data_IF_656016786175
#
_entry.id   IF_656016786175
#
_cell.length_a   1.000
_cell.length_b   1.000
_cell.length_c   1.000
_cell.angle_alpha   90.00
_cell.angle_beta   90.00
_cell.angle_gamma   90.00
#
_symmetry.space_group_name_H-M   'P 1'
#
loop_
_entity.id
_entity.type
_entity.pdbx_description
1 polymer ?
#
# COMPACT_ATOMS: atom_id res chain seq x y z
N UNK A 1 -27.45 41.32 19.45
CA UNK A 1 -26.57 40.90 18.55
C UNK A 1 -26.53 39.05 18.95
N UNK A 2 -26.99 38.55 18.34
CA UNK A 2 -27.30 36.92 18.18
C UNK A 2 -26.69 36.36 16.56
N UNK A 3 -25.12 35.71 16.93
CA UNK A 3 -25.05 35.14 16.19
C UNK A 3 -25.03 33.55 16.38
N UNK A 4 -26.26 33.68 15.44
CA UNK A 4 -27.15 32.30 14.96
C UNK A 4 -27.03 32.21 13.43
N UNK A 5 -26.28 30.82 13.42
CA UNK A 5 -26.06 30.76 11.93
C UNK A 5 -24.21 30.29 10.88
N UNK A 6 -23.64 29.69 11.73
CA UNK A 6 -22.38 29.27 10.96
C UNK A 6 -22.23 28.19 10.89
N UNK A 7 -22.72 27.65 9.94
CA UNK A 7 -23.06 26.01 9.43
C UNK A 7 -23.09 24.85 10.32
N UNK A 8 -23.98 24.33 10.66
CA UNK A 8 -24.52 22.84 10.68
C UNK A 8 -24.63 21.97 9.90
N UNK A 9 -22.78 21.47 9.34
CA UNK A 9 -22.72 20.80 8.54
C UNK A 9 -21.65 20.03 8.28
N UNK A 10 -21.64 19.30 9.23
CA UNK A 10 -20.48 18.25 9.96
C UNK A 10 -20.80 17.19 10.43
N UNK A 11 -22.01 16.26 10.23
CA UNK A 11 -22.23 14.98 10.77
C UNK A 11 -22.94 13.70 10.14
N UNK A 12 -23.33 14.10 8.75
CA UNK A 12 -23.81 12.67 8.16
C UNK A 12 -23.57 12.07 7.44
N UNK A 13 -22.92 12.68 6.44
CA UNK A 13 -22.15 12.49 4.72
C UNK A 13 -21.14 13.14 4.89
N UNK A 14 -19.75 11.73 5.45
CA UNK A 14 -18.58 12.53 4.60
C UNK A 14 -18.99 11.80 3.59
N UNK A 15 -18.72 13.07 2.80
CA UNK A 15 -18.22 13.44 0.78
C UNK A 15 -17.25 11.63 0.78
N UNK A 16 -17.72 10.98 0.33
CA UNK A 16 -16.83 9.50 -0.12
C UNK A 16 -16.49 9.86 -1.88
N UNK A 17 -17.32 10.70 -1.76
CA UNK A 17 -16.95 11.47 -3.32
C UNK A 17 -15.35 11.86 -3.51
N UNK A 18 -14.64 12.22 -2.23
CA UNK A 18 -13.33 12.31 -2.71
C UNK A 18 -12.23 11.13 -2.58
N UNK A 19 -12.65 10.18 -2.05
CA UNK A 19 -11.76 9.06 -1.78
C UNK A 19 -11.74 8.14 -3.56
N UNK A 20 -10.36 7.97 -3.44
CA UNK A 20 -10.40 7.50 -5.22
C UNK A 20 -10.61 5.56 -4.81
N UNK A 21 -11.53 5.65 -4.31
CA UNK A 21 -12.14 4.06 -4.22
C UNK A 21 -13.47 3.52 -4.22
N UNK A 22 -14.84 2.99 -5.09
CA UNK A 22 -15.64 3.07 -4.48
C UNK A 22 -16.01 2.47 -3.36
N UNK A 23 -17.39 2.98 -3.02
CA UNK A 23 -18.20 2.45 -2.36
C UNK A 23 -18.46 1.19 -1.53
N UNK A 24 -18.26 -0.16 -2.36
CA UNK A 24 -17.96 -1.24 -1.51
C UNK A 24 -16.80 -1.52 -1.29
N UNK A 25 -15.53 -1.19 -2.44
CA UNK A 25 -14.29 -1.50 -1.50
C UNK A 25 -14.00 -0.49 -0.40
N UNK A 26 -14.44 0.55 -0.17
CA UNK A 26 -14.45 1.11 0.73
C UNK A 26 -14.97 0.82 2.05
N UNK A 27 -16.26 0.02 2.16
CA UNK A 27 -17.02 -0.59 3.46
C UNK A 27 -15.89 -1.95 3.39
N UNK A 28 -15.35 -3.06 2.48
CA UNK A 28 -15.00 -4.15 2.26
C UNK A 28 -13.27 -3.87 3.00
N UNK A 29 -12.28 -2.57 2.88
CA UNK A 29 -11.39 -2.13 3.77
C UNK A 29 -11.80 -1.99 5.35
N UNK A 30 -12.40 -0.85 5.69
CA UNK A 30 -12.94 -0.97 6.79
C UNK A 30 -13.73 -2.27 7.44
N UNK A 31 -14.32 -3.12 7.34
CA UNK A 31 -14.63 -4.37 7.94
C UNK A 31 -13.38 -5.32 8.03
N UNK A 32 -12.72 -5.35 7.18
CA UNK A 32 -10.95 -5.85 7.27
C UNK A 32 -10.62 -5.07 8.46
N UNK A 33 -10.50 -3.73 8.82
CA UNK A 33 -9.48 -3.18 9.78
C UNK A 33 -9.83 -2.85 11.21
N UNK A 34 -11.53 -3.00 11.13
CA UNK A 34 -12.39 -2.43 12.33
C UNK A 34 -12.29 -3.08 13.49
N UNK A 35 -11.82 -4.27 13.04
CA UNK A 35 -11.25 -5.09 14.36
C UNK A 35 -9.82 -5.14 15.27
N UNK A 36 -9.25 -4.09 14.80
CA UNK A 36 -8.03 -3.97 15.00
C UNK A 36 -7.52 -3.65 16.08
N UNK A 37 -6.81 -3.99 16.95
CA UNK A 37 -6.78 -3.79 18.95
C UNK A 37 -6.26 -1.80 18.63
N UNK A 38 -5.79 -1.36 17.58
CA UNK A 38 -5.12 -0.36 17.57
C UNK A 38 -6.36 1.05 17.21
N UNK A 39 -7.87 0.20 17.28
CA UNK A 39 -8.47 0.87 17.31
C UNK A 39 -9.46 1.42 18.90
N UNK A 40 -9.16 0.17 19.02
CA UNK A 40 -9.79 0.23 20.65
C UNK A 40 -9.53 1.31 21.86
N UNK A 41 -10.44 1.87 22.25
CA UNK A 41 -10.39 3.35 23.63
C UNK A 41 -9.42 2.76 24.59
N UNK A 42 -8.16 3.62 24.23
CA UNK A 42 -7.55 3.15 26.11
C UNK A 42 -7.71 4.71 26.63
N UNK A 43 -8.32 5.65 26.49
CA UNK A 43 -8.50 6.96 27.27
C UNK A 43 -10.28 7.25 27.36
N UNK A 44 -10.13 8.35 28.34
CA UNK A 44 -11.66 8.71 28.66
C UNK A 44 -12.15 9.70 27.88
N UNK A 45 -11.87 9.52 26.56
CA UNK A 45 -12.24 10.77 25.22
C UNK A 45 -12.51 9.75 24.53
N UNK A 46 -14.11 9.78 23.43
CA UNK A 46 -14.73 8.50 22.65
C UNK A 46 -13.70 9.20 21.30
N UNK A 47 -13.58 8.07 20.94
CA UNK A 47 -12.60 8.47 19.46
C UNK A 47 -13.66 7.91 18.58
N UNK A 48 -13.02 8.87 17.31
CA UNK A 48 -13.88 8.50 16.22
C UNK A 48 -14.42 6.99 15.34
N UNK A 49 -15.42 7.00 14.81
CA UNK A 49 -15.68 6.09 14.08
C UNK A 49 -14.13 5.14 13.14
N UNK A 50 -13.92 3.87 12.52
CA UNK A 50 -12.81 3.56 11.92
C UNK A 50 -13.59 4.09 10.57
N UNK A 51 -14.41 4.56 10.40
CA UNK A 51 -14.78 5.08 8.44
C UNK A 51 -13.83 6.51 8.85
N UNK A 52 -14.05 6.99 9.32
CA UNK A 52 -13.71 8.73 9.20
C UNK A 52 -12.03 8.47 9.91
N UNK A 53 -10.98 7.54 10.25
CA UNK A 53 -9.60 6.93 9.55
C UNK A 53 -9.49 6.99 8.53
N UNK A 54 -10.31 5.69 7.87
CA UNK A 54 -9.90 5.32 6.78
C UNK A 54 -10.05 6.46 5.64
N UNK A 55 -11.59 6.98 5.90
CA UNK A 55 -11.49 8.01 4.53
C UNK A 55 -10.38 8.88 4.80
N UNK A 56 -10.07 9.49 6.06
CA UNK A 56 -8.63 10.48 6.02
C UNK A 56 -7.71 9.68 5.29
N UNK A 57 -7.51 8.28 6.02
CA UNK A 57 -6.21 7.64 5.20
C UNK A 57 -5.85 7.78 3.09
N UNK A 58 -7.47 7.31 2.83
CA UNK A 58 -7.84 7.40 1.79
C UNK A 58 -7.28 8.56 0.61
N UNK A 59 -7.68 9.59 1.38
CA UNK A 59 -7.97 10.95 0.87
C UNK A 59 -6.57 11.83 0.75
N UNK A 60 -5.04 11.24 1.73
CA UNK A 60 -3.84 11.16 2.21
C UNK A 60 -3.16 10.81 0.76
N UNK A 61 -3.08 9.52 0.84
CA UNK A 61 -2.64 8.47 -0.63
C UNK A 61 -3.47 8.83 -1.57
N UNK A 62 -4.84 9.28 -1.95
CA UNK A 62 -5.11 10.01 -2.99
C UNK A 62 -4.84 11.00 -3.27
N UNK A 63 -3.26 11.33 -3.30
CA UNK A 63 -2.42 12.94 -3.46
C UNK A 63 -3.14 14.14 -3.03
N UNK A 64 -3.76 14.67 -1.95
CA UNK A 64 -4.17 15.44 -1.26
C UNK A 64 -3.24 15.20 -0.21
N UNK A 65 -3.08 16.65 0.23
CA UNK A 65 -1.79 17.50 1.29
C UNK A 65 -2.76 17.01 2.83
N UNK A 66 -2.04 17.59 3.84
CA UNK A 66 -2.37 16.79 4.89
C UNK A 66 -3.39 17.84 4.91
N UNK A 67 -3.22 19.04 4.69
CA UNK A 67 -4.35 20.61 5.29
C UNK A 67 -5.46 20.15 4.53
N UNK A 68 -5.61 20.02 3.20
CA UNK A 68 -6.75 19.64 2.81
C UNK A 68 -7.61 18.01 2.76
N UNK A 69 -6.74 17.08 3.44
CA UNK A 69 -7.42 15.77 3.84
C UNK A 69 -8.14 16.21 5.62
N UNK A 70 -7.18 17.71 6.26
CA UNK A 70 -8.20 17.87 7.58
C UNK A 70 -9.07 18.73 7.22
N UNK A 71 -9.28 19.46 6.01
CA UNK A 71 -10.23 20.50 5.67
C UNK A 71 -11.14 19.24 5.45
N UNK A 72 -11.23 18.32 4.94
CA UNK A 72 -12.23 17.35 3.76
C UNK A 72 -13.02 16.38 5.46
N UNK A 73 -12.00 16.31 6.13
CA UNK A 73 -12.09 15.10 7.22
C UNK A 73 -12.83 16.13 8.69
N UNK A 74 -12.82 17.69 8.22
CA UNK A 74 -12.57 18.84 9.84
C UNK A 74 -12.75 18.17 10.49
N UNK A 75 -11.32 17.95 10.95
CA UNK A 75 -9.95 17.81 11.48
C UNK A 75 -9.09 18.25 11.71
N UNK A 76 -7.85 18.56 12.85
CA UNK A 76 -6.69 19.27 13.15
C UNK A 76 -5.83 18.44 11.93
N UNK A 77 -4.68 19.33 11.49
CA UNK A 77 -3.62 18.29 10.92
C UNK A 77 -3.01 17.60 11.72
N UNK A 78 -2.81 17.77 12.57
CA UNK A 78 -2.20 16.42 13.49
C UNK A 78 -2.81 15.42 14.06
N UNK A 79 -4.83 15.47 14.19
CA UNK A 79 -5.55 14.76 14.40
C UNK A 79 -5.44 13.86 12.94
N UNK A 80 -5.00 13.80 11.82
CA UNK A 80 -4.75 13.47 10.41
C UNK A 80 -4.26 12.57 10.48
N UNK A 81 -2.64 13.09 10.95
CA UNK A 81 -1.53 12.57 11.18
C UNK A 81 -1.71 10.85 11.75
N UNK A 82 -2.41 11.40 13.02
CA UNK A 82 -2.84 10.48 13.87
C UNK A 82 -3.58 9.10 13.26
N UNK A 83 -4.61 9.36 12.57
CA UNK A 83 -5.82 8.97 11.75
C UNK A 83 -4.75 7.87 10.53
N UNK A 84 -4.23 7.99 9.83
CA UNK A 84 -3.28 7.76 8.85
C UNK A 84 -2.48 6.97 9.51
N UNK A 85 -1.50 7.32 10.67
CA UNK A 85 -0.65 6.30 11.30
C UNK A 85 -1.45 5.19 11.61
N UNK A 86 -2.57 5.07 12.48
CA UNK A 86 -3.41 4.16 13.38
C UNK A 86 -3.59 3.01 11.81
N UNK A 87 -4.18 3.55 10.76
CA UNK A 87 -4.68 2.65 9.53
C UNK A 87 -3.66 2.10 9.07
N UNK A 88 -2.64 2.46 9.23
CA UNK A 88 -1.27 1.79 8.45
C UNK A 88 -0.90 0.63 8.88
N UNK A 89 -0.97 0.82 10.46
CA UNK A 89 -0.63 -0.06 11.45
C UNK A 89 -1.62 -1.19 11.12
N UNK A 90 -2.80 -0.97 11.02
CA UNK A 90 -3.88 -1.87 11.11
C UNK A 90 -3.61 -2.53 9.65
N UNK A 91 -3.60 -1.81 8.88
CA UNK A 91 -3.24 -2.41 7.01
C UNK A 91 -2.37 -3.20 7.38
N UNK A 92 -0.92 -2.90 8.03
CA UNK A 92 0.30 -3.35 8.03
C UNK A 92 0.12 -4.79 8.49
N UNK A 93 -1.00 -4.48 9.67
CA UNK A 93 -0.96 -6.25 11.05
C UNK A 93 -1.85 -7.16 10.00
N UNK A 94 -2.33 -7.08 9.00
CA UNK A 94 -3.19 -7.77 7.95
C UNK A 94 -2.61 -8.15 6.55
N UNK A 95 -1.41 -7.75 6.29
CA UNK A 95 -0.56 -7.63 4.87
C UNK A 95 -0.12 -8.49 4.74
N UNK A 96 0.78 -9.72 5.29
CA UNK A 96 0.63 -10.91 5.37
C UNK A 96 -0.74 -12.14 5.10
N UNK A 97 -1.80 -11.59 5.19
CA UNK A 97 -2.89 -12.55 4.95
C UNK A 97 -3.11 -12.57 3.78
N UNK A 98 -2.88 -11.44 2.91
CA UNK A 98 -3.48 -10.89 1.49
C UNK A 98 -2.23 -10.87 0.61
N UNK A 99 -0.96 -10.36 0.66
CA UNK A 99 -0.19 -10.66 -0.20
C UNK A 99 0.94 -11.52 0.64
N UNK A 100 1.09 -12.28 -0.16
CA UNK A 100 2.39 -13.52 0.15
C UNK A 100 2.42 -14.35 -1.32
N UNK A 101 3.54 -15.04 -1.17
CA UNK A 101 4.03 -15.72 -2.32
C UNK A 101 3.08 -17.15 -2.17
N UNK A 102 2.47 -17.57 -3.79
CA UNK A 102 1.13 -18.54 -3.51
C UNK A 102 1.62 -20.18 -3.32
N UNK A 103 0.83 -20.58 -2.61
CA UNK A 103 1.18 -21.98 -2.33
C UNK A 103 0.69 -22.42 -4.00
N UNK A 104 0.71 -24.10 -4.11
CA UNK A 104 1.32 -25.01 -5.03
C UNK A 104 0.20 -24.75 -5.90
N UNK A 105 -1.25 -24.72 -5.88
CA UNK A 105 -2.67 -25.21 -6.11
C UNK A 105 -2.38 -23.93 -6.71
N UNK A 106 -2.43 -22.32 -6.41
CA UNK A 106 -2.20 -20.97 -7.26
C UNK A 106 -1.31 -20.81 -7.85
N UNK A 107 -0.30 -21.73 -7.46
CA UNK A 107 0.78 -21.37 -8.52
C UNK A 107 0.86 -22.08 -9.89
N UNK A 108 -0.18 -23.37 -9.73
CA UNK A 108 -0.49 -24.31 -11.03
C UNK A 108 -1.76 -23.66 -12.07
N UNK A 109 -2.29 -22.71 -11.49
CA UNK A 109 -3.53 -21.62 -11.81
C UNK A 109 -2.78 -21.30 -12.48
N UNK A 110 -2.00 -20.40 -12.10
CA UNK A 110 -1.24 -19.29 -12.19
C UNK A 110 -0.05 -19.71 -13.64
N UNK A 111 0.30 -20.89 -13.70
CA UNK A 111 0.66 -21.04 -15.17
C UNK A 111 -0.31 -21.80 -16.10
N UNK A 112 -1.33 -21.38 -16.09
CA UNK A 112 -1.95 -21.79 -16.97
C UNK A 112 -2.74 -20.65 -17.47
N UNK A 113 -2.99 -19.61 -16.63
CA UNK A 113 -3.29 -18.73 -16.94
C UNK A 113 -2.29 -17.87 -17.96
N UNK A 114 -1.40 -17.66 -17.62
CA UNK A 114 -0.09 -16.73 -18.23
C UNK A 114 0.31 -17.62 -19.38
N UNK A 115 0.25 -18.68 -19.15
CA UNK A 115 0.24 -20.21 -20.51
C UNK A 115 -0.48 -19.38 -21.45
N UNK A 116 -1.96 -19.08 -21.21
CA UNK A 116 -2.83 -18.75 -22.31
C UNK A 116 -2.77 -17.63 -22.78
N UNK A 117 -1.76 -16.64 -22.01
CA UNK A 117 -1.55 -14.98 -22.37
C UNK A 117 -0.31 -14.60 -22.83
N UNK A 118 0.47 -16.34 -23.23
CA UNK A 118 1.74 -16.54 -24.29
C UNK A 118 3.11 -16.41 -23.27
N UNK A 119 2.71 -16.75 -22.18
CA UNK A 119 4.06 -16.72 -21.20
C UNK A 119 4.15 -18.19 -20.25
N UNK A 120 4.08 -19.07 -21.20
CA UNK A 120 3.97 -20.57 -20.87
C UNK A 120 5.03 -21.36 -19.61
N UNK A 121 4.36 -21.26 -18.10
CA UNK A 121 5.14 -21.75 -17.29
C UNK A 121 5.45 -20.82 -15.99
N UNK A 122 5.04 -19.69 -16.96
CA UNK A 122 5.36 -18.16 -15.88
C UNK A 122 4.14 -18.21 -14.54
N UNK A 123 4.65 -17.51 -13.88
CA UNK A 123 3.45 -17.61 -12.54
C UNK A 123 3.20 -16.18 -11.75
N UNK A 124 4.28 -15.12 -12.89
CA UNK A 124 4.00 -13.34 -12.59
C UNK A 124 5.05 -13.05 -12.80
N UNK A 125 4.99 -11.72 -12.79
CA UNK A 125 5.87 -10.74 -13.29
C UNK A 125 6.41 -9.81 -12.55
N UNK A 126 7.58 -9.93 -11.74
CA UNK A 126 8.79 -8.72 -11.92
C UNK A 126 9.17 -7.35 -11.79
N UNK A 127 8.48 -6.65 -11.83
CA UNK A 127 8.99 -5.32 -12.37
C UNK A 127 9.98 -4.32 -10.56
N UNK A 128 10.74 -3.38 -11.24
CA UNK A 128 11.51 -2.41 -9.90
C UNK A 128 10.82 -1.09 -10.42
N UNK A 129 10.04 -0.61 -9.28
CA UNK A 129 9.58 0.91 -9.18
C UNK A 129 10.42 2.14 -8.23
N UNK A 130 10.00 3.44 -8.13
CA UNK A 130 10.72 4.24 -7.43
C UNK A 130 9.48 4.97 -6.39
N UNK A 131 9.58 4.49 -5.13
CA UNK A 131 8.89 5.73 -4.52
C UNK A 131 9.68 6.61 -4.23
N UNK A 132 9.56 7.87 -4.53
CA UNK A 132 10.12 8.82 -4.24
C UNK A 132 9.75 9.96 -2.81
N UNK A 133 10.73 9.95 -2.44
CA UNK A 133 11.24 10.92 -1.22
C UNK A 133 11.30 12.24 -1.27
N UNK A 134 10.11 12.91 -0.43
CA UNK A 134 10.28 14.58 -0.34
C UNK A 134 11.69 15.07 -0.52
N UNK A 135 12.84 14.47 1.02
CA UNK A 135 13.43 15.34 0.99
C UNK A 135 14.98 14.27 1.55
N UNK A 136 15.88 14.89 0.85
CA UNK A 136 17.12 13.71 1.19
C UNK A 136 16.90 13.03 2.49
N UNK A 137 17.71 11.62 3.05
CA UNK A 137 18.02 11.50 4.27
C UNK A 137 19.24 12.17 5.00
N UNK A 138 18.78 12.00 6.53
CA UNK A 138 19.54 13.05 7.13
C UNK A 138 21.16 11.99 6.70
N UNK A 139 20.67 10.27 7.20
CA UNK A 139 22.17 9.37 6.73
C UNK A 139 22.30 9.23 5.72
N UNK A 140 23.37 8.82 4.95
CA UNK A 140 23.73 8.76 3.49
C UNK A 140 23.01 9.26 2.30
N UNK A 141 22.33 10.10 2.42
CA UNK A 141 20.91 10.82 1.45
C UNK A 141 21.81 10.89 0.11
N UNK A 142 23.28 10.48 -0.24
CA UNK A 142 23.10 10.51 -2.18
C UNK A 142 23.30 9.09 -2.68
N UNK A 143 22.84 7.99 -1.60
CA UNK A 143 22.70 6.60 -2.05
C UNK A 143 21.01 6.44 -2.64
N UNK A 144 20.41 7.64 -1.99
CA UNK A 144 18.82 7.65 -2.40
C UNK A 144 19.20 8.33 -3.64
N UNK A 145 20.03 8.96 -4.28
CA UNK A 145 19.47 9.63 -5.41
C UNK A 145 19.27 9.02 -6.45
N UNK A 146 18.81 8.86 -7.44
CA UNK A 146 18.52 8.12 -8.92
C UNK A 146 19.51 8.60 -9.65
N UNK A 147 19.16 8.06 -11.04
CA UNK A 147 19.34 8.24 -12.65
C UNK A 147 18.76 9.31 -12.90
N UNK A 148 17.66 9.18 -12.31
CA UNK A 148 16.50 10.24 -12.88
C UNK A 148 16.52 11.54 -12.15
N UNK A 149 17.45 11.89 -11.12
CA UNK A 149 17.68 12.81 -10.40
C UNK A 149 16.65 13.66 -9.77
N UNK A 150 16.20 12.67 -8.25
CA UNK A 150 15.56 12.67 -7.34
C UNK A 150 15.55 11.37 -6.25
N UNK A 151 15.44 11.83 -4.86
CA UNK A 151 15.66 11.42 -4.05
C UNK A 151 14.50 9.80 -4.11
N UNK A 152 14.93 8.57 -4.02
CA UNK A 152 14.29 7.24 -3.91
C UNK A 152 14.38 6.14 -3.27
N UNK A 153 13.15 5.09 -2.38
CA UNK A 153 13.85 3.94 -2.03
C UNK A 153 13.17 3.09 -3.58
N UNK A 154 13.74 1.85 -3.75
CA UNK A 154 13.47 0.93 -5.29
C UNK A 154 12.50 0.19 -4.46
N UNK A 155 11.42 -0.16 -4.82
CA UNK A 155 10.51 -1.35 -4.44
C UNK A 155 10.50 -2.80 -5.49
N UNK A 156 10.75 -3.58 -5.29
CA UNK A 156 10.26 -4.49 -6.52
C UNK A 156 9.48 -5.37 -6.05
N UNK A 157 8.31 -5.55 -6.72
CA UNK A 157 6.99 -5.94 -6.76
C UNK A 157 6.94 -6.95 -8.21
N UNK A 158 6.30 -8.07 -7.11
CA UNK A 158 5.89 -9.19 -8.24
C UNK A 158 3.89 -9.36 -8.52
N UNK A 159 4.00 -9.23 -9.43
CA UNK A 159 2.48 -9.41 -9.61
C UNK A 159 1.62 -10.32 -10.91
N UNK A 160 0.54 -11.11 -10.28
CA UNK A 160 -0.29 -12.00 -11.36
C UNK A 160 -0.53 -11.83 -12.24
N UNK A 161 -1.10 -12.24 -13.73
CA UNK A 161 -1.86 -11.90 -14.69
C UNK A 161 -2.92 -11.10 -14.52
N UNK A 162 -3.27 -10.47 -13.26
CA UNK A 162 -4.46 -9.78 -13.08
C UNK A 162 -3.89 -8.63 -12.39
N UNK A 163 -2.83 -8.61 -12.66
CA UNK A 163 -1.46 -6.79 -11.92
C UNK A 163 -1.76 -7.36 -10.24
N UNK A 164 -2.13 -8.40 -9.51
CA UNK A 164 -2.30 -8.73 -7.83
C UNK A 164 -0.77 -8.77 -7.38
N UNK A 165 -0.19 -8.42 -6.70
CA UNK A 165 0.59 -8.24 -5.56
C UNK A 165 0.96 -9.67 -5.08
N UNK A 166 1.72 -10.62 -5.60
CA UNK A 166 2.32 -11.82 -4.98
C UNK A 166 3.40 -11.99 -4.36
N UNK A 167 4.33 -11.08 -3.88
CA UNK A 167 5.53 -10.77 -3.65
C UNK A 167 5.76 -9.34 -3.63
N UNK A 168 7.03 -9.04 -3.28
CA UNK A 168 7.37 -7.86 -3.17
C UNK A 168 8.47 -7.55 -1.98
N UNK A 169 9.97 -6.35 -2.10
CA UNK A 169 11.06 -5.99 -1.57
C UNK A 169 10.93 -4.57 -1.59
N UNK A 170 11.32 -4.43 -0.28
CA UNK A 170 11.62 -2.76 -0.39
C UNK A 170 12.85 -2.38 0.31
N UNK A 171 13.08 -1.12 0.03
CA UNK A 171 14.33 -0.66 0.96
C UNK A 171 15.75 -0.25 0.03
N UNK A 172 15.42 -0.83 -1.35
CA UNK A 172 16.74 -0.33 -2.01
C UNK A 172 17.12 0.87 -2.62
N UNK A 173 18.45 1.70 -2.47
CA UNK A 173 18.33 3.20 -2.54
C UNK A 173 18.21 3.51 -4.08
N UNK A 174 18.19 4.48 -4.19
CA UNK A 174 17.67 4.58 -5.81
C UNK A 174 19.07 4.12 -6.68
N UNK A 175 20.34 4.79 -5.75
CA UNK A 175 21.36 4.70 -6.88
C UNK A 175 22.01 3.15 -7.16
N UNK A 176 20.89 2.21 -6.67
CA UNK A 176 21.04 0.56 -6.78
C UNK A 176 20.54 0.48 -8.48
N UNK A 177 21.53 -0.35 -9.32
CA UNK A 177 20.50 -0.70 -10.79
C UNK A 177 19.80 -1.82 -10.50
N UNK A 178 18.51 -1.59 -11.18
CA UNK A 178 17.16 -3.29 -11.25
C UNK A 178 17.70 -4.30 -11.47
N UNK A 179 19.13 -4.54 -12.06
CA UNK A 179 19.59 -6.09 -12.08
C UNK A 179 20.05 -6.69 -11.19
N UNK A 180 21.08 -5.57 -10.17
CA UNK A 180 21.42 -5.82 -9.04
C UNK A 180 20.32 -5.79 -8.01
N UNK A 181 19.28 -5.02 -8.03
CA UNK A 181 17.86 -5.18 -7.28
C UNK A 181 17.27 -6.86 -6.78
N UNK A 182 17.40 -7.29 -8.58
CA UNK A 182 16.79 -8.31 -8.57
C UNK A 182 17.73 -9.57 -7.99
N UNK A 183 19.02 -9.54 -8.42
CA UNK A 183 19.78 -10.54 -7.96
C UNK A 183 20.52 -10.50 -6.69
N UNK A 184 19.71 -9.58 -6.08
CA UNK A 184 19.87 -9.56 -4.37
C UNK A 184 18.87 -9.70 -3.52
N UNK A 185 17.70 -10.39 -4.08
CA UNK A 185 16.11 -9.69 -3.58
C UNK A 185 16.16 -11.70 -3.17
N UNK A 186 15.09 -11.71 -2.64
CA UNK A 186 14.89 -13.14 -1.60
C UNK A 186 14.36 -13.76 -3.18
N UNK A 187 13.58 -13.31 -3.59
CA UNK A 187 12.91 -14.11 -4.94
C UNK A 187 14.03 -14.75 -5.80
N UNK A 188 15.48 -14.18 -5.82
CA UNK A 188 16.44 -14.89 -6.70
C UNK A 188 17.50 -15.68 -5.68
N UNK A 189 17.54 -15.52 -4.70
CA UNK A 189 17.90 -16.32 -3.61
C UNK A 189 16.91 -17.83 -3.33
N UNK A 190 15.58 -17.58 -3.07
CA UNK A 190 15.17 -18.62 -3.17
C UNK A 190 14.36 -19.34 -4.16
N UNK A 191 14.76 -18.90 -5.73
CA UNK A 191 14.67 -19.26 -6.99
C UNK A 191 13.92 -20.66 -7.28
N UNK A 192 15.00 -21.88 -6.31
CA UNK A 192 14.86 -23.06 -5.95
C UNK A 192 13.60 -24.08 -5.77
N UNK A 193 13.01 -22.80 -4.67
CA UNK A 193 11.69 -22.97 -4.26
C UNK A 193 10.52 -22.49 -4.56
N UNK A 194 10.31 -21.14 -5.75
CA UNK A 194 9.85 -19.86 -6.20
C UNK A 194 9.13 -20.63 -7.32
N UNK A 195 10.64 -21.25 -8.28
CA UNK A 195 10.40 -21.48 -9.54
C UNK A 195 10.82 -22.67 -9.40
N UNK A 196 9.93 -23.65 -9.24
CA UNK A 196 10.28 -25.43 -9.65
C UNK A 196 10.68 -25.61 -11.24
N UNK A 197 11.70 -25.77 -11.05
CA UNK A 197 12.28 -26.21 -12.35
C UNK A 197 11.27 -27.17 -13.13
N UNK A 198 10.96 -26.61 -13.65
CA UNK A 198 10.30 -26.92 -15.57
C UNK A 198 11.59 -28.23 -15.78
N UNK A 199 11.33 -29.62 -15.48
CA UNK A 199 11.79 -30.29 -16.52
C UNK A 199 11.82 -30.05 -17.93
N UNK A 200 12.78 -29.50 -18.56
CA UNK A 200 12.74 -29.28 -19.68
C UNK A 200 12.89 -30.33 -20.51
N UNK A 201 11.87 -31.86 -21.24
CA UNK A 201 12.34 -32.41 -22.39
C UNK A 201 13.04 -31.02 -23.56
N UNK A 202 14.58 -31.16 -23.23
CA UNK A 202 15.03 -31.65 -24.46
C UNK A 202 16.12 -32.36 -24.00
#
# INVERSE_FOLDING_TARGET
>A
MRYSSFYRICYTNIHILTVRVDKETFWHIHDLIAGDPIFVLTGPKPQRPVKYRLAAFLCRIGTESGVKTSSIICITEGSAFGYIKRVVCALRNICDDHIGWPGPERRKFLREEMGADGFPGCIGMGDDFFIRLVDKSWAQGWTYWCCKKFYVFILQAICDHCGIFIGWELGWPGSVSDATVFQESDMWFNRAEYLTKISTFW
#
